data_IF_237571842867
#
_entry.id   IF_237571842867
#
_cell.length_a   1.000
_cell.length_b   1.000
_cell.length_c   1.000
_cell.angle_alpha   90.00
_cell.angle_beta   90.00
_cell.angle_gamma   90.00
#
_symmetry.space_group_name_H-M   'P 1'
#
loop_
_entity.id
_entity.type
_entity.pdbx_description
1 polymer ?
#
# COMPACT_ATOMS: atom_id res chain seq x y z
N UNK A 1 -69.03 -149.00 52.99
CA UNK A 1 -67.91 -149.31 52.46
C UNK A 1 -67.31 -148.46 51.58
N UNK A 2 -65.46 -149.08 51.88
CA UNK A 2 -64.51 -148.08 51.42
C UNK A 2 -64.17 -146.68 51.29
N UNK A 3 -63.03 -146.19 51.91
CA UNK A 3 -61.70 -145.94 51.55
C UNK A 3 -61.77 -145.04 49.92
N UNK A 4 -61.20 -144.41 49.88
CA UNK A 4 -59.59 -143.89 50.43
C UNK A 4 -58.99 -142.49 49.71
N UNK A 5 -58.41 -141.99 51.27
CA UNK A 5 -56.59 -141.03 50.92
C UNK A 5 -56.47 -139.93 49.67
N UNK A 6 -55.94 -139.08 49.86
CA UNK A 6 -54.48 -138.52 49.25
C UNK A 6 -54.37 -137.26 49.87
N UNK A 7 -52.70 -136.73 50.38
CA UNK A 7 -52.67 -135.39 50.77
C UNK A 7 -52.57 -134.49 50.09
N UNK A 8 -52.39 -132.70 50.43
CA UNK A 8 -51.18 -132.07 50.42
C UNK A 8 -51.44 -130.55 51.18
N UNK A 9 -50.22 -130.31 51.76
CA UNK A 9 -49.52 -129.05 52.63
C UNK A 9 -49.81 -127.75 52.10
N UNK A 10 -50.37 -127.28 52.97
CA UNK A 10 -49.69 -125.79 52.83
C UNK A 10 -51.09 -124.89 54.08
N UNK A 11 -50.25 -124.08 55.38
CA UNK A 11 -50.69 -123.08 55.84
C UNK A 11 -51.52 -122.55 55.89
N UNK A 12 -52.07 -122.17 57.39
CA UNK A 12 -53.64 -121.61 57.75
C UNK A 12 -53.50 -120.50 58.38
N UNK A 13 -53.04 -119.11 57.65
CA UNK A 13 -52.79 -117.93 58.12
C UNK A 13 -54.48 -117.48 58.63
N UNK A 14 -54.67 -118.22 60.05
CA UNK A 14 -55.93 -117.43 60.94
C UNK A 14 -55.81 -116.38 61.78
N UNK A 15 -55.84 -115.13 61.67
CA UNK A 15 -56.07 -113.59 62.15
C UNK A 15 -55.10 -113.15 62.14
N UNK A 16 -54.98 -112.04 61.19
CA UNK A 16 -54.85 -111.07 60.51
C UNK A 16 -55.62 -109.70 61.07
N UNK A 17 -55.30 -108.90 61.99
CA UNK A 17 -56.00 -108.32 62.80
C UNK A 17 -56.13 -106.92 61.47
N UNK A 18 -56.94 -106.63 61.44
CA UNK A 18 -57.55 -105.55 60.35
C UNK A 18 -56.42 -104.09 60.09
N UNK A 19 -56.07 -104.09 58.74
CA UNK A 19 -55.80 -102.31 58.53
C UNK A 19 -56.77 -101.31 58.57
N UNK A 20 -56.75 -100.53 59.20
CA UNK A 20 -57.28 -99.22 59.17
C UNK A 20 -57.36 -98.25 58.42
N UNK A 21 -58.53 -99.07 56.95
CA UNK A 21 -58.53 -98.47 55.76
C UNK A 21 -59.52 -96.76 56.46
N UNK A 22 -58.54 -95.53 56.00
CA UNK A 22 -59.13 -94.57 56.50
C UNK A 22 -60.23 -94.10 55.97
N UNK A 23 -61.08 -93.32 56.34
CA UNK A 23 -62.69 -93.17 55.90
C UNK A 23 -62.91 -92.21 55.17
N UNK A 24 -63.52 -93.08 53.84
CA UNK A 24 -63.55 -92.28 51.85
C UNK A 24 -63.82 -90.75 52.69
N UNK A 25 -63.70 -89.95 51.80
CA UNK A 25 -63.92 -88.46 52.01
C UNK A 25 -65.46 -87.62 52.00
N UNK A 26 -65.37 -87.14 52.60
CA UNK A 26 -66.60 -86.92 52.67
C UNK A 26 -67.63 -86.46 51.24
N UNK A 27 -68.72 -86.88 51.04
CA UNK A 27 -69.37 -87.05 49.80
C UNK A 27 -70.17 -85.19 49.57
N UNK A 28 -70.10 -84.59 48.49
CA UNK A 28 -70.29 -83.52 48.21
C UNK A 28 -71.87 -84.31 47.96
N UNK A 29 -72.84 -83.14 48.97
CA UNK A 29 -74.41 -83.31 48.14
C UNK A 29 -74.36 -82.78 46.88
N UNK A 30 -75.57 -82.84 46.65
CA UNK A 30 -76.09 -82.20 44.91
C UNK A 30 -76.05 -81.05 45.12
N UNK A 31 -76.47 -80.62 45.82
CA UNK A 31 -76.65 -78.92 46.30
C UNK A 31 -75.47 -78.24 46.47
N UNK A 32 -74.46 -78.99 47.28
CA UNK A 32 -73.07 -78.05 46.76
C UNK A 32 -72.53 -78.51 46.20
N UNK A 33 -72.66 -79.80 45.06
CA UNK A 33 -71.66 -79.57 43.75
C UNK A 33 -72.42 -78.30 42.93
N UNK A 34 -73.88 -78.26 42.66
CA UNK A 34 -74.61 -77.12 42.42
C UNK A 34 -73.87 -75.56 42.41
N UNK A 35 -73.91 -75.55 43.98
CA UNK A 35 -73.40 -74.48 44.12
C UNK A 35 -72.03 -73.91 43.95
N UNK A 36 -71.01 -75.04 44.13
CA UNK A 36 -69.93 -74.88 43.55
C UNK A 36 -69.73 -74.62 42.30
N UNK A 37 -70.36 -75.41 41.15
CA UNK A 37 -70.57 -75.20 39.67
C UNK A 37 -70.93 -73.77 39.76
N UNK A 38 -71.93 -73.46 40.07
CA UNK A 38 -72.81 -71.92 39.99
C UNK A 38 -71.52 -70.67 40.36
N UNK A 39 -71.13 -71.00 41.44
CA UNK A 39 -69.97 -70.23 42.11
C UNK A 39 -68.65 -69.98 41.16
N UNK A 40 -68.05 -71.00 40.44
CA UNK A 40 -67.37 -71.02 39.47
C UNK A 40 -67.41 -70.43 37.92
N UNK A 41 -68.46 -71.03 37.94
CA UNK A 41 -68.88 -70.79 36.32
C UNK A 41 -68.76 -68.76 36.99
N UNK A 42 -69.37 -68.42 37.71
CA UNK A 42 -69.43 -66.92 38.11
C UNK A 42 -68.11 -66.27 38.25
N UNK A 43 -66.86 -67.12 38.75
CA UNK A 43 -65.98 -66.64 38.85
C UNK A 43 -65.09 -66.59 37.45
N UNK A 44 -65.46 -67.46 36.78
CA UNK A 44 -64.96 -67.77 35.35
C UNK A 44 -65.94 -66.51 34.66
N UNK A 45 -66.76 -66.34 34.48
CA UNK A 45 -67.20 -65.08 33.84
C UNK A 45 -67.11 -63.80 34.38
N UNK A 46 -66.60 -63.36 35.48
CA UNK A 46 -66.36 -62.09 35.86
C UNK A 46 -64.69 -62.22 35.69
N UNK A 47 -64.15 -63.53 35.48
CA UNK A 47 -62.98 -63.24 34.85
C UNK A 47 -62.27 -62.78 33.21
N UNK A 48 -63.49 -63.53 32.91
CA UNK A 48 -63.79 -63.51 31.49
C UNK A 48 -63.84 -62.12 30.97
N UNK A 49 -65.24 -61.24 31.66
CA UNK A 49 -65.14 -60.01 31.21
C UNK A 49 -64.22 -59.52 31.80
N UNK A 50 -63.59 -59.17 32.72
CA UNK A 50 -62.05 -58.67 33.23
C UNK A 50 -61.29 -58.75 32.52
N UNK A 51 -60.75 -60.07 31.33
CA UNK A 51 -59.67 -60.21 30.54
C UNK A 51 -60.35 -59.25 29.05
N UNK A 52 -61.58 -59.65 28.79
CA UNK A 52 -62.24 -58.49 27.61
C UNK A 52 -61.84 -57.28 28.10
N UNK A 53 -61.79 -56.67 29.13
CA UNK A 53 -61.92 -55.42 29.44
C UNK A 53 -60.27 -54.99 29.19
N UNK A 54 -59.73 -55.74 29.31
CA UNK A 54 -58.07 -55.39 29.68
C UNK A 54 -57.62 -55.59 28.20
N UNK A 55 -58.04 -56.65 27.07
CA UNK A 55 -57.84 -56.78 25.56
C UNK A 55 -58.62 -55.36 25.08
N UNK A 56 -59.11 -54.84 25.03
CA UNK A 56 -60.19 -53.67 24.97
C UNK A 56 -59.62 -52.09 25.39
N UNK A 57 -58.93 -52.46 26.66
CA UNK A 57 -57.80 -51.20 27.01
C UNK A 57 -56.33 -51.57 26.25
N UNK A 58 -56.05 -52.73 25.90
CA UNK A 58 -54.76 -52.47 25.51
C UNK A 58 -54.99 -52.40 24.06
N UNK A 59 -55.94 -52.70 22.98
CA UNK A 59 -56.17 -52.35 22.13
C UNK A 59 -56.60 -50.58 22.12
N UNK A 60 -56.79 -50.39 22.54
CA UNK A 60 -56.99 -48.73 22.92
C UNK A 60 -55.57 -48.10 23.31
N UNK A 61 -55.15 -48.49 24.36
CA UNK A 61 -53.68 -47.81 24.48
C UNK A 61 -53.06 -48.24 23.47
N UNK A 62 -52.74 -49.13 22.53
CA UNK A 62 -51.82 -49.16 21.66
C UNK A 62 -52.40 -48.43 20.75
N UNK A 63 -53.31 -47.99 20.31
CA UNK A 63 -53.83 -46.68 18.88
C UNK A 63 -53.99 -45.94 19.34
N UNK A 64 -54.17 -45.45 20.60
CA UNK A 64 -53.56 -44.27 21.16
C UNK A 64 -51.75 -44.01 21.40
N UNK A 65 -51.34 -45.04 21.69
CA UNK A 65 -49.79 -44.61 21.46
C UNK A 65 -49.00 -44.92 20.62
N UNK A 66 -49.53 -45.67 19.23
CA UNK A 66 -49.02 -45.54 18.24
C UNK A 66 -49.53 -44.12 17.09
N UNK A 67 -51.07 -43.70 17.62
CA UNK A 67 -50.90 -42.47 16.77
C UNK A 67 -49.87 -41.16 17.46
N UNK A 68 -49.78 -41.15 19.07
CA UNK A 68 -49.04 -40.37 19.57
C UNK A 68 -47.45 -40.67 18.98
N UNK A 69 -47.31 -41.83 18.86
CA UNK A 69 -45.76 -41.98 18.48
C UNK A 69 -45.68 -41.30 16.59
N UNK A 70 -46.49 -41.88 15.99
CA UNK A 70 -46.38 -41.09 14.59
C UNK A 70 -46.43 -39.57 14.67
N UNK A 71 -47.72 -38.76 15.31
CA UNK A 71 -47.17 -37.66 15.17
C UNK A 71 -46.26 -37.00 15.76
N UNK A 72 -45.78 -37.41 17.03
CA UNK A 72 -44.08 -36.75 17.16
C UNK A 72 -43.42 -37.09 16.24
N UNK A 73 -43.02 -38.21 15.82
CA UNK A 73 -42.41 -38.89 14.77
C UNK A 73 -42.43 -37.46 13.49
N UNK A 74 -43.25 -37.67 13.09
CA UNK A 74 -44.27 -36.49 12.02
C UNK A 74 -43.55 -34.68 12.34
N UNK A 75 -44.01 -34.25 13.35
CA UNK A 75 -43.49 -33.41 13.93
C UNK A 75 -41.86 -32.91 14.45
N UNK A 76 -41.53 -33.78 14.68
CA UNK A 76 -39.46 -34.13 14.95
C UNK A 76 -39.14 -34.18 13.53
N UNK A 77 -39.71 -34.42 12.13
CA UNK A 77 -38.96 -34.85 10.78
C UNK A 77 -39.00 -33.55 10.48
N UNK A 78 -40.36 -33.30 10.70
CA UNK A 78 -40.89 -31.80 9.98
C UNK A 78 -39.66 -30.41 10.66
N UNK A 79 -39.16 -30.12 11.61
CA UNK A 79 -38.78 -29.57 13.02
C UNK A 79 -37.14 -29.67 12.35
N UNK A 80 -36.79 -31.04 11.99
CA UNK A 80 -35.53 -31.20 11.36
C UNK A 80 -35.37 -30.37 9.71
N UNK A 81 -36.37 -30.68 9.48
CA UNK A 81 -36.33 -30.00 7.77
C UNK A 81 -35.99 -28.75 7.53
N UNK A 82 -37.09 -28.31 8.86
CA UNK A 82 -37.14 -26.94 8.84
C UNK A 82 -35.49 -25.94 9.45
N UNK A 83 -34.82 -26.63 9.98
CA UNK A 83 -33.56 -26.02 10.76
C UNK A 83 -32.56 -26.74 9.48
N UNK A 84 -32.53 -27.55 8.59
CA UNK A 84 -32.02 -27.61 7.75
C UNK A 84 -32.05 -26.53 6.73
N UNK A 85 -33.18 -26.37 6.32
CA UNK A 85 -33.57 -24.96 5.56
C UNK A 85 -32.94 -23.54 6.21
N UNK A 86 -32.83 -23.61 7.30
CA UNK A 86 -32.26 -22.44 8.33
C UNK A 86 -30.80 -22.61 8.12
N UNK A 87 -30.21 -23.49 7.73
CA UNK A 87 -28.58 -23.60 7.99
C UNK A 87 -28.32 -23.52 6.76
N UNK A 88 -29.10 -23.68 5.50
CA UNK A 88 -28.59 -23.87 4.03
C UNK A 88 -28.86 -22.31 3.92
N UNK A 89 -30.11 -21.59 4.27
CA UNK A 89 -29.89 -20.27 4.45
C UNK A 89 -28.93 -19.47 4.67
N UNK A 90 -28.77 -19.73 5.67
CA UNK A 90 -27.20 -18.98 6.73
C UNK A 90 -26.16 -18.91 5.92
N UNK A 91 -26.03 -20.79 5.63
CA UNK A 91 -24.70 -20.56 4.76
C UNK A 91 -24.33 -20.18 3.57
N UNK A 92 -25.73 -19.91 2.94
CA UNK A 92 -25.73 -19.04 1.60
C UNK A 92 -25.24 -18.03 1.89
N UNK A 93 -25.94 -17.28 3.18
CA UNK A 93 -25.63 -16.00 3.01
C UNK A 93 -23.81 -15.19 3.57
N UNK A 94 -23.84 -16.30 4.45
CA UNK A 94 -22.28 -16.41 4.95
C UNK A 94 -21.15 -16.09 3.73
N UNK A 95 -21.71 -17.25 2.66
CA UNK A 95 -20.79 -17.58 1.84
C UNK A 95 -20.66 -16.34 0.33
N UNK A 96 -21.74 -15.39 0.54
CA UNK A 96 -21.70 -14.45 -0.18
C UNK A 96 -21.03 -13.14 0.37
N UNK A 97 -21.32 -13.05 1.71
CA UNK A 97 -20.50 -11.69 2.29
C UNK A 97 -19.29 -12.28 2.74
N UNK A 98 -18.83 -13.41 2.64
CA UNK A 98 -17.59 -13.92 2.80
C UNK A 98 -16.60 -13.71 1.33
N UNK A 99 -17.03 -13.78 -0.08
CA UNK A 99 -16.49 -13.64 -1.38
C UNK A 99 -16.83 -11.80 -1.70
N UNK A 100 -17.28 -10.90 -0.86
CA UNK A 100 -17.18 -9.66 -0.91
C UNK A 100 -15.90 -9.67 -0.03
N UNK A 101 -15.72 -10.08 1.38
CA UNK A 101 -14.68 -9.65 1.95
C UNK A 101 -13.44 -10.20 1.25
N UNK A 102 -13.68 -10.92 0.57
CA UNK A 102 -12.30 -11.46 -0.46
C UNK A 102 -11.82 -10.44 -1.45
N UNK A 103 -13.04 -9.87 -2.52
CA UNK A 103 -12.84 -8.86 -3.42
C UNK A 103 -12.24 -7.75 -2.74
N UNK A 104 -12.80 -7.48 -1.46
CA UNK A 104 -11.95 -6.00 -0.75
C UNK A 104 -11.05 -6.13 -0.01
N UNK A 105 -10.81 -7.23 0.19
CA UNK A 105 -9.25 -8.16 0.81
C UNK A 105 -7.87 -7.65 -0.37
N UNK A 106 -8.05 -8.29 -1.62
CA UNK A 106 -7.56 -8.17 -3.30
C UNK A 106 -7.70 -6.60 -3.69
N UNK A 107 -8.30 -6.07 -3.98
CA UNK A 107 -8.97 -4.84 -4.22
C UNK A 107 -7.90 -3.64 -2.98
N UNK A 108 -8.18 -4.00 -1.63
CA UNK A 108 -6.90 -3.01 -0.64
C UNK A 108 -5.42 -3.36 -1.18
N UNK A 109 -5.13 -4.95 -1.25
CA UNK A 109 -3.61 -5.01 -1.82
C UNK A 109 -3.62 -4.89 -3.17
N UNK A 110 -4.54 -4.16 -4.16
CA UNK A 110 -4.03 -3.74 -5.04
C UNK A 110 -3.73 -2.11 -4.83
N UNK A 111 -4.28 -1.31 -4.01
CA UNK A 111 -4.51 -0.39 -3.59
C UNK A 111 -3.04 0.14 -2.76
N UNK A 112 -2.66 -0.90 -1.99
CA UNK A 112 -1.32 -0.72 -1.13
C UNK A 112 -0.03 -1.03 -2.41
N UNK A 113 -0.33 -1.84 -3.15
CA UNK A 113 0.54 -1.98 -4.02
C UNK A 113 0.67 -0.63 -5.29
N UNK A 114 0.11 -0.11 -5.23
CA UNK A 114 0.37 1.15 -6.15
C UNK A 114 1.11 2.42 -5.51
N UNK A 115 -0.03 2.13 -3.58
CA UNK A 115 1.12 3.56 -3.01
C UNK A 115 2.42 3.16 -3.14
N UNK A 116 2.78 1.67 -3.01
CA UNK A 116 4.09 1.33 -2.55
C UNK A 116 5.10 1.49 -3.76
N UNK A 117 4.51 1.57 -4.98
CA UNK A 117 5.43 2.03 -5.98
C UNK A 117 5.64 3.06 -6.59
N UNK A 118 4.73 3.94 -5.93
CA UNK A 118 4.52 5.37 -5.82
C UNK A 118 5.29 5.95 -4.78
N UNK A 119 5.72 5.32 -3.55
CA UNK A 119 6.89 5.55 -2.56
C UNK A 119 8.26 5.27 -2.97
N UNK A 120 8.19 4.23 -3.39
CA UNK A 120 9.93 3.79 -3.80
C UNK A 120 9.74 4.69 -5.60
N UNK A 121 9.37 5.38 -6.37
CA UNK A 121 9.47 5.62 -7.32
C UNK A 121 9.71 7.45 -6.57
N UNK A 122 9.24 7.68 -6.11
CA UNK A 122 9.49 9.11 -5.17
C UNK A 122 10.66 9.22 -4.23
N UNK A 123 10.94 7.99 -3.97
CA UNK A 123 12.49 7.55 -3.64
C UNK A 123 13.86 7.61 -4.46
N UNK A 124 13.61 6.60 -5.11
CA UNK A 124 14.53 6.16 -5.74
C UNK A 124 14.57 7.11 -7.09
N UNK A 125 13.57 8.13 -7.53
CA UNK A 125 13.85 8.78 -8.58
C UNK A 125 13.86 10.51 -8.53
N UNK A 126 13.26 10.75 -7.81
CA UNK A 126 12.16 12.08 -7.78
C UNK A 126 13.39 12.86 -6.61
N UNK A 127 13.69 12.66 -5.12
CA UNK A 127 14.13 13.01 -4.32
C UNK A 127 15.28 13.00 -4.57
N UNK A 128 16.39 12.09 -5.28
CA UNK A 128 17.55 11.86 -5.73
C UNK A 128 17.61 13.10 -7.05
N UNK A 129 17.24 12.88 -7.56
CA UNK A 129 17.54 13.71 -8.53
C UNK A 129 17.41 14.97 -8.43
N UNK A 130 16.72 15.82 -7.47
CA UNK A 130 16.43 17.17 -6.59
C UNK A 130 17.52 17.32 -5.62
N UNK A 131 17.84 16.85 -4.82
CA UNK A 131 19.63 16.22 -3.78
C UNK A 131 20.20 16.25 -5.17
N UNK A 132 20.29 15.67 -6.64
CA UNK A 132 21.34 15.49 -7.27
C UNK A 132 21.84 17.03 -8.21
N UNK A 133 20.85 17.63 -8.36
CA UNK A 133 20.75 19.09 -8.84
C UNK A 133 21.41 19.92 -7.56
N UNK A 134 20.96 20.14 -6.56
CA UNK A 134 21.77 20.89 -5.73
C UNK A 134 22.82 20.62 -5.54
N UNK A 135 23.50 19.48 -5.52
CA UNK A 135 25.32 18.59 -5.32
C UNK A 135 25.43 19.62 -6.51
N UNK A 136 25.02 19.46 -8.00
CA UNK A 136 25.72 19.73 -9.30
C UNK A 136 25.59 21.51 -9.29
N UNK A 137 24.83 22.22 -8.71
CA UNK A 137 24.75 23.63 -8.70
C UNK A 137 25.86 24.22 -7.33
N UNK A 138 26.53 23.19 -6.22
CA UNK A 138 27.48 23.70 -5.38
C UNK A 138 28.73 23.71 -6.59
N UNK A 139 28.64 23.01 -7.49
CA UNK A 139 29.80 23.49 -8.46
C UNK A 139 30.22 24.08 -9.30
N UNK A 140 28.60 25.31 -8.83
CA UNK A 140 29.19 26.80 -9.69
C UNK A 140 30.58 27.85 -9.16
N UNK A 141 31.07 28.68 -10.14
CA UNK A 141 32.23 29.35 -9.50
C UNK A 141 32.11 30.74 -9.41
N UNK A 142 32.77 31.34 -8.39
CA UNK A 142 32.41 32.50 -7.65
C UNK A 142 31.43 33.55 -7.56
N UNK A 143 30.62 34.54 -8.32
CA UNK A 143 29.62 35.62 -8.05
C UNK A 143 28.44 34.54 -8.53
N UNK A 144 28.89 33.19 -9.36
CA UNK A 144 27.35 32.84 -9.70
C UNK A 144 26.85 31.58 -8.77
N UNK A 145 27.86 30.94 -7.77
CA UNK A 145 27.47 30.45 -6.70
C UNK A 145 26.49 31.34 -5.98
N UNK A 146 25.36 31.89 -6.35
CA UNK A 146 24.40 32.58 -5.30
C UNK A 146 23.29 31.53 -5.14
N UNK A 147 22.94 32.15 -3.89
CA UNK A 147 21.80 31.46 -3.33
C UNK A 147 19.88 32.32 -4.61
N UNK A 148 19.61 31.51 -4.75
CA UNK A 148 18.69 31.95 -6.21
C UNK A 148 17.10 31.13 -6.21
N UNK A 149 16.59 31.53 -6.64
CA UNK A 149 15.09 31.04 -6.69
C UNK A 149 15.14 29.66 -7.33
N UNK A 150 16.60 29.31 -7.72
CA UNK A 150 16.09 27.79 -8.69
C UNK A 150 16.60 26.86 -7.47
N UNK A 151 17.28 27.11 -6.51
CA UNK A 151 17.76 25.97 -5.07
C UNK A 151 16.86 26.51 -4.24
N UNK A 152 16.00 27.23 -4.48
CA UNK A 152 14.38 27.92 -3.28
C UNK A 152 13.69 26.81 -3.78
N UNK A 153 13.04 26.61 -5.07
CA UNK A 153 12.06 25.67 -5.13
C UNK A 153 12.42 24.61 -5.19
N UNK A 154 14.28 24.24 -5.69
CA UNK A 154 14.41 22.61 -5.47
C UNK A 154 14.10 22.38 -4.18
N UNK A 155 14.65 22.94 -2.96
CA UNK A 155 14.28 22.88 -1.75
C UNK A 155 12.87 22.32 -1.22
N UNK A 156 11.85 23.25 -1.88
CA UNK A 156 10.40 23.20 -1.84
C UNK A 156 10.02 21.96 -2.31
N UNK A 157 10.71 21.12 -3.32
CA UNK A 157 10.18 20.09 -4.33
C UNK A 157 10.55 19.18 -3.31
N UNK A 158 11.90 18.81 -2.68
CA UNK A 158 12.42 17.93 -1.33
C UNK A 158 11.19 17.99 -0.50
N UNK A 159 10.87 19.14 0.33
CA UNK A 159 9.59 19.16 1.02
C UNK A 159 7.87 18.53 0.62
N UNK A 160 7.88 19.47 -0.30
CA UNK A 160 6.25 18.04 -0.86
C UNK A 160 6.52 17.23 -0.97
N UNK A 161 7.94 16.58 -1.83
CA UNK A 161 7.87 15.20 -1.84
C UNK A 161 8.08 14.20 -0.65
N UNK A 162 8.50 15.05 0.30
CA UNK A 162 8.47 14.32 1.93
C UNK A 162 7.16 14.37 2.92
N UNK A 163 6.36 15.34 2.19
CA UNK A 163 4.98 15.20 2.76
C UNK A 163 4.34 14.59 2.03
N UNK A 164 4.34 14.15 0.96
CA UNK A 164 3.17 13.43 0.26
C UNK A 164 4.33 11.87 0.10
N UNK A 165 5.53 11.49 0.76
CA UNK A 165 5.92 10.55 1.06
C UNK A 165 4.89 9.70 2.37
N UNK A 166 5.03 10.70 3.42
CA UNK A 166 4.34 10.73 4.52
C UNK A 166 3.19 10.74 4.47
N UNK A 167 2.34 11.49 3.43
CA UNK A 167 0.71 11.19 3.61
C UNK A 167 0.43 9.69 3.57
N UNK A 168 1.09 9.10 2.05
CA UNK A 168 0.82 8.00 1.08
C UNK A 168 1.33 6.75 2.40
N UNK A 169 2.48 7.02 3.25
CA UNK A 169 3.04 6.15 4.15
C UNK A 169 2.25 6.01 5.10
N UNK A 170 1.34 6.87 5.44
CA UNK A 170 0.10 6.85 6.66
C UNK A 170 -1.07 5.93 5.80
N UNK A 171 -1.44 6.42 5.03
CA UNK A 171 -2.10 5.83 4.01
C UNK A 171 -2.12 4.30 4.25
N UNK A 172 -0.90 3.87 3.71
CA UNK A 172 -0.81 2.42 3.67
C UNK A 172 -0.78 1.66 4.46
N UNK A 173 -0.24 2.45 5.71
CA UNK A 173 -0.34 1.72 7.26
C UNK A 173 -1.99 1.56 7.62
N UNK A 174 -2.57 2.56 7.18
CA UNK A 174 -4.26 2.41 7.51
C UNK A 174 -5.02 1.34 6.16
N UNK A 175 -4.42 0.95 5.58
CA UNK A 175 -4.96 -0.06 4.57
C UNK A 175 -4.34 -1.13 5.28
N UNK A 176 -3.03 -1.38 5.25
CA UNK A 176 -2.48 -2.83 5.99
C UNK A 176 -3.38 -3.10 7.53
N UNK A 177 -3.85 -2.35 8.31
CA UNK A 177 -4.57 -2.73 8.89
C UNK A 177 -6.11 -3.01 8.63
N UNK A 178 -6.51 -2.43 8.17
CA UNK A 178 -8.15 -2.71 7.31
C UNK A 178 -7.81 -3.68 6.61
N UNK A 179 -6.72 -4.21 6.08
CA UNK A 179 -6.64 -5.96 5.78
C UNK A 179 -6.26 -6.80 6.42
N UNK A 180 -5.72 -6.53 7.73
CA UNK A 180 -6.04 -7.66 8.94
C UNK A 180 -7.11 -7.45 9.76
N UNK A 181 -8.32 -6.62 9.35
CA UNK A 181 -9.66 -6.69 10.46
C UNK A 181 -10.41 -7.68 9.07
N UNK A 182 -9.92 -7.15 7.97
CA UNK A 182 -11.05 -8.54 7.02
C UNK A 182 -10.42 -9.50 7.21
N UNK A 183 -9.14 -10.14 6.95
CA UNK A 183 -8.89 -11.34 7.47
C UNK A 183 -9.70 -12.08 8.46
N UNK A 184 -9.57 -10.97 9.84
CA UNK A 184 -9.78 -11.49 11.20
C UNK A 184 -11.66 -12.05 10.36
N UNK A 185 -12.03 -11.30 9.84
CA UNK A 185 -13.80 -11.24 9.68
C UNK A 185 -13.50 -12.68 8.78
N UNK A 186 -13.26 -13.02 7.67
CA UNK A 186 -12.77 -13.76 6.89
C UNK A 186 -12.44 -15.19 8.02
N UNK A 187 -11.41 -15.29 8.95
CA UNK A 187 -11.66 -16.51 9.67
C UNK A 187 -13.19 -16.35 10.71
N UNK A 188 -13.83 -15.39 11.03
CA UNK A 188 -14.34 -15.79 12.12
C UNK A 188 -15.57 -16.47 11.08
N UNK A 189 -15.72 -16.12 9.87
CA UNK A 189 -16.72 -16.57 8.83
C UNK A 189 -16.75 -17.92 8.32
N UNK A 190 -15.36 -18.49 8.09
CA UNK A 190 -14.85 -19.58 7.44
C UNK A 190 -15.31 -20.59 8.74
N UNK A 191 -15.30 -20.56 10.23
CA UNK A 191 -15.42 -21.34 11.51
C UNK A 191 -16.88 -21.19 11.57
N UNK A 192 -17.79 -20.24 11.29
CA UNK A 192 -19.36 -20.41 11.13
C UNK A 192 -19.42 -21.48 10.35
N UNK A 193 -18.71 -21.27 9.27
CA UNK A 193 -19.45 -22.18 7.27
C UNK A 193 -18.89 -23.28 8.31
N UNK A 194 -18.01 -23.58 9.21
CA UNK A 194 -17.44 -24.96 9.07
C UNK A 194 -18.56 -25.69 10.47
N UNK A 195 -18.86 -25.12 10.86
CA UNK A 195 -19.67 -25.60 12.47
C UNK A 195 -20.94 -25.77 11.93
N UNK A 196 -21.46 -24.98 10.49
CA UNK A 196 -22.63 -25.41 9.88
C UNK A 196 -22.94 -26.21 9.16
N UNK A 197 -21.29 -26.44 8.29
CA UNK A 197 -21.23 -27.64 8.19
C UNK A 197 -21.14 -29.09 8.31
N UNK A 198 -20.64 -29.04 10.02
CA UNK A 198 -20.77 -30.04 10.82
C UNK A 198 -22.34 -30.51 10.93
N UNK A 199 -22.79 -29.36 11.52
CA UNK A 199 -24.00 -29.32 11.79
C UNK A 199 -25.40 -30.22 10.33
N UNK A 200 -25.13 -28.98 9.68
CA UNK A 200 -25.92 -29.60 8.46
C UNK A 200 -25.46 -31.54 7.67
N UNK A 201 -24.76 -32.13 8.30
CA UNK A 201 -24.17 -33.29 7.94
C UNK A 201 -25.00 -34.09 9.36
N UNK A 202 -25.24 -33.49 10.20
CA UNK A 202 -25.93 -34.65 11.56
C UNK A 202 -26.91 -34.30 11.13
N UNK A 203 -27.47 -33.40 10.78
CA UNK A 203 -29.33 -33.33 10.86
C UNK A 203 -29.66 -34.44 9.38
N UNK A 204 -28.78 -33.73 8.42
CA UNK A 204 -28.95 -34.99 7.18
C UNK A 204 -28.99 -36.24 7.51
N UNK A 205 -27.90 -36.51 8.11
CA UNK A 205 -27.58 -38.09 8.49
C UNK A 205 -29.46 -38.33 9.42
N UNK A 206 -29.56 -37.29 10.26
CA UNK A 206 -30.66 -37.62 11.24
C UNK A 206 -31.96 -37.83 10.17
N UNK A 207 -31.97 -37.29 9.28
CA UNK A 207 -33.35 -37.28 8.95
C UNK A 207 -33.84 -38.34 7.67
N UNK A 208 -32.35 -38.97 7.76
CA UNK A 208 -32.28 -40.17 6.71
C UNK A 208 -33.00 -41.90 7.82
N UNK A 209 -33.04 -41.39 8.97
CA UNK A 209 -33.22 -42.42 9.45
C UNK A 209 -34.06 -42.97 9.91
N UNK A 210 -34.59 -44.28 9.68
CA UNK A 210 -36.01 -44.96 9.44
C UNK A 210 -35.99 -45.87 11.00
N UNK A 211 -37.25 -46.25 11.75
CA UNK A 211 -37.27 -46.95 12.76
C UNK A 211 -36.53 -48.44 12.33
N UNK A 212 -36.50 -48.85 11.38
CA UNK A 212 -36.02 -50.16 10.82
C UNK A 212 -34.36 -49.87 10.53
N UNK A 213 -33.49 -49.22 10.92
CA UNK A 213 -32.03 -48.98 10.66
C UNK A 213 -30.92 -49.42 11.39
N UNK A 214 -30.10 -49.78 11.01
CA UNK A 214 -29.34 -51.05 11.99
C UNK A 214 -28.38 -50.28 13.18
N UNK A 215 -28.32 -49.03 12.85
CA UNK A 215 -27.32 -48.77 14.27
C UNK A 215 -28.25 -48.37 15.21
N UNK A 216 -29.38 -48.06 15.34
CA UNK A 216 -30.41 -47.73 16.58
C UNK A 216 -29.63 -48.30 17.89
N UNK A 217 -30.01 -47.20 18.66
CA UNK A 217 -29.89 -47.85 20.06
C UNK A 217 -30.55 -47.33 21.38
N UNK A 218 -31.14 -47.80 22.25
CA UNK A 218 -31.62 -47.14 23.55
C UNK A 218 -30.96 -46.66 24.07
N UNK A 219 -30.48 -45.73 24.72
CA UNK A 219 -29.35 -45.12 25.60
C UNK A 219 -30.16 -45.22 27.03
N UNK A 220 -29.30 -45.88 28.00
CA UNK A 220 -29.28 -46.94 29.02
C UNK A 220 -28.46 -45.79 30.02
N UNK A 221 -28.01 -44.95 29.76
CA UNK A 221 -27.11 -43.95 30.49
C UNK A 221 -27.95 -42.79 31.08
N UNK A 222 -27.22 -42.67 32.79
CA UNK A 222 -27.73 -42.04 33.57
C UNK A 222 -27.87 -40.02 33.23
N UNK A 223 -26.66 -40.06 32.38
CA UNK A 223 -26.55 -38.43 31.92
C UNK A 223 -27.84 -38.17 30.94
N UNK A 224 -28.57 -36.79 31.13
CA UNK A 224 -29.79 -36.26 29.64
C UNK A 224 -28.84 -35.85 28.64
N UNK A 225 -29.39 -36.72 27.62
CA UNK A 225 -28.60 -36.61 26.39
C UNK A 225 -29.31 -34.70 25.98
N UNK A 226 -29.79 -34.06 26.80
CA UNK A 226 -30.28 -32.50 26.09
C UNK A 226 -28.51 -31.31 26.76
N UNK A 227 -28.11 -31.84 25.90
CA UNK A 227 -26.78 -30.97 26.26
C UNK A 227 -27.14 -29.54 25.26
N UNK A 228 -28.46 -29.20 25.21
CA UNK A 228 -28.15 -27.81 24.31
C UNK A 228 -28.39 -26.56 25.52
N UNK A 229 -27.05 -25.74 25.20
CA UNK A 229 -26.88 -24.48 25.72
C UNK A 229 -27.30 -23.21 25.03
N UNK A 230 -27.57 -23.03 23.99
CA UNK A 230 -27.73 -21.92 23.27
C UNK A 230 -29.54 -22.00 22.77
N UNK A 231 -29.79 -20.71 22.88
CA UNK A 231 -31.26 -20.52 22.08
C UNK A 231 -31.22 -20.66 20.87
N UNK A 232 -32.25 -20.63 19.95
CA UNK A 232 -32.38 -20.59 18.98
C UNK A 232 -31.94 -19.02 18.13
N UNK A 233 -32.55 -18.03 19.02
CA UNK A 233 -32.17 -16.50 19.13
C UNK A 233 -31.24 -16.41 19.18
N UNK A 234 -29.89 -16.98 19.90
CA UNK A 234 -28.75 -16.88 19.98
C UNK A 234 -28.16 -16.94 19.15
N UNK A 235 -28.39 -18.49 18.55
CA UNK A 235 -27.56 -18.75 17.24
C UNK A 235 -28.24 -18.03 16.24
N UNK A 236 -29.26 -17.58 15.86
CA UNK A 236 -29.19 -16.73 14.42
C UNK A 236 -28.49 -15.23 15.19
N UNK A 237 -28.64 -14.55 16.08
CA UNK A 237 -28.02 -13.48 16.20
C UNK A 237 -26.42 -13.76 16.42
N UNK A 238 -25.54 -14.76 16.73
CA UNK A 238 -24.38 -15.34 16.28
C UNK A 238 -24.01 -14.86 14.81
N UNK A 239 -24.98 -15.73 13.74
CA UNK A 239 -24.73 -15.28 12.50
C UNK A 239 -24.77 -14.27 11.72
N UNK A 240 -26.11 -13.59 12.43
CA UNK A 240 -26.35 -12.10 12.00
C UNK A 240 -25.14 -10.82 12.18
N UNK A 241 -24.71 -11.42 13.50
CA UNK A 241 -23.84 -10.42 14.18
C UNK A 241 -22.33 -10.48 13.29
N UNK A 242 -21.89 -11.47 12.81
CA UNK A 242 -20.91 -12.02 11.31
C UNK A 242 -20.81 -11.60 10.31
N UNK A 243 -21.86 -11.52 9.99
CA UNK A 243 -22.12 -10.77 8.72
C UNK A 243 -22.75 -9.01 8.73
N UNK A 244 -23.16 -8.56 9.90
CA UNK A 244 -22.56 -7.68 10.32
C UNK A 244 -21.69 -7.11 10.24
N UNK A 245 -21.01 -7.23 11.12
CA UNK A 245 -19.80 -7.31 10.89
C UNK A 245 -18.50 -6.85 9.73
N UNK A 246 -18.89 -8.06 9.19
CA UNK A 246 -18.31 -8.24 7.84
C UNK A 246 -18.66 -7.25 6.90
N UNK A 247 -20.11 -6.85 6.76
CA UNK A 247 -20.49 -5.69 6.20
C UNK A 247 -19.82 -4.41 6.57
N UNK A 248 -19.60 -3.95 7.70
CA UNK A 248 -19.03 -2.66 8.37
C UNK A 248 -17.56 -2.69 7.73
N UNK A 249 -17.04 -3.71 8.49
CA UNK A 249 -15.40 -4.04 7.75
C UNK A 249 -15.02 -3.39 6.03
N UNK A 250 -16.22 -4.36 4.80
CA UNK A 250 -16.56 -3.89 3.81
C UNK A 250 -16.54 -2.21 3.56
N UNK A 251 -17.09 -2.40 4.45
CA UNK A 251 -18.05 -0.48 3.89
C UNK A 251 -16.43 0.16 4.15
N UNK A 252 -15.88 0.32 5.35
CA UNK A 252 -14.69 1.23 5.47
C UNK A 252 -13.47 1.17 4.89
N UNK A 253 -13.58 -0.48 4.22
CA UNK A 253 -12.15 -0.74 3.28
C UNK A 253 -13.01 -0.12 1.92
N UNK A 254 -14.11 0.06 1.43
CA UNK A 254 -14.66 0.63 0.37
C UNK A 254 -14.35 2.59 0.42
N UNK A 255 -14.47 2.87 1.68
CA UNK A 255 -14.46 3.64 2.08
C UNK A 255 -12.66 4.63 1.43
N UNK A 256 -11.68 3.60 2.36
CA UNK A 256 -10.62 3.79 2.56
C UNK A 256 -10.10 3.77 1.24
N UNK A 257 -10.38 2.80 0.02
CA UNK A 257 -10.12 2.70 -1.62
C UNK A 257 -10.36 3.90 -1.98
N UNK A 258 -11.93 4.52 -1.96
CA UNK A 258 -12.12 5.69 -2.41
C UNK A 258 -11.13 6.73 -1.97
N UNK A 259 -11.11 7.16 -0.65
CA UNK A 259 -10.10 7.86 -0.20
C UNK A 259 -8.72 7.91 -0.37
N UNK A 260 -8.05 6.72 -1.21
CA UNK A 260 -6.88 6.32 -1.69
C UNK A 260 -6.30 6.92 -2.71
N UNK A 261 -7.68 6.69 -3.40
CA UNK A 261 -7.29 6.98 -5.02
C UNK A 261 -7.35 8.41 -4.89
N UNK A 262 -8.57 9.57 -4.22
CA UNK A 262 -8.43 10.99 -4.02
C UNK A 262 -6.85 11.70 -3.46
N UNK A 263 -6.37 10.94 -2.57
CA UNK A 263 -4.95 10.97 -2.21
C UNK A 263 -3.87 11.01 -3.19
N UNK A 264 -4.24 9.74 -4.17
CA UNK A 264 -2.85 9.75 -5.02
C UNK A 264 -3.10 10.68 -5.92
N UNK A 265 -4.10 10.92 -6.58
CA UNK A 265 -4.64 11.94 -7.85
C UNK A 265 -3.86 13.20 -7.02
N UNK A 266 -3.90 14.09 -5.75
CA UNK A 266 -3.59 15.11 -5.02
C UNK A 266 -2.36 14.86 -4.96
N UNK A 267 -1.66 14.02 -4.51
CA UNK A 267 -0.44 14.08 -4.52
C UNK A 267 0.56 13.69 -5.89
N UNK A 268 -0.02 13.37 -7.32
CA UNK A 268 0.36 13.35 -8.30
C UNK A 268 0.47 14.79 -8.77
N UNK A 269 -0.72 15.69 -8.39
CA UNK A 269 -1.14 16.85 -9.03
C UNK A 269 -0.45 18.07 -7.93
N UNK A 270 -0.26 17.87 -7.14
CA UNK A 270 0.85 18.91 -6.28
C UNK A 270 2.67 18.56 -6.69
N UNK A 271 2.77 17.50 -6.68
CA UNK A 271 3.98 16.60 -7.38
C UNK A 271 4.57 17.67 -8.86
N UNK A 272 3.09 17.44 -9.62
CA UNK A 272 3.73 18.15 -11.04
C UNK A 272 3.71 19.83 -10.86
N UNK A 273 2.54 20.11 -10.20
CA UNK A 273 2.50 21.52 -9.52
C UNK A 273 4.36 22.13 -9.35
N UNK A 274 4.76 21.62 -8.53
CA UNK A 274 6.00 22.10 -7.91
C UNK A 274 7.60 21.42 -9.21
N UNK A 275 7.05 20.93 -9.06
CA UNK A 275 8.08 19.71 -10.55
C UNK A 275 7.78 21.42 -12.14
N UNK A 276 7.21 21.94 -12.35
CA UNK A 276 6.74 22.97 -13.34
C UNK A 276 7.66 24.24 -12.50
N UNK A 277 7.20 24.62 -11.26
CA UNK A 277 7.03 25.56 -10.43
C UNK A 277 9.44 25.61 -10.86
N UNK A 278 10.14 24.98 -10.42
CA UNK A 278 10.94 24.32 -10.41
C UNK A 278 11.91 24.40 -11.56
N UNK A 279 11.45 23.73 -12.86
CA UNK A 279 11.61 23.72 -14.65
C UNK A 279 11.50 25.54 -14.56
N UNK A 280 10.55 26.18 -14.31
CA UNK A 280 9.95 27.33 -14.45
C UNK A 280 11.19 28.57 -13.82
N UNK A 281 11.38 28.12 -13.33
CA UNK A 281 12.93 28.79 -11.70
C UNK A 281 13.85 28.32 -13.07
N UNK A 282 14.53 27.64 -13.06
CA UNK A 282 15.43 27.29 -14.32
C UNK A 282 15.40 27.83 -15.46
N UNK A 283 13.89 27.48 -16.20
CA UNK A 283 14.19 28.28 -17.61
C UNK A 283 14.35 29.56 -17.13
N UNK A 284 13.99 30.44 -16.32
CA UNK A 284 14.46 32.20 -16.31
C UNK A 284 15.81 32.12 -16.02
N UNK A 285 16.24 31.44 -14.52
CA UNK A 285 17.59 31.71 -14.46
C UNK A 285 18.90 30.93 -15.47
N UNK A 286 18.38 30.20 -16.51
CA UNK A 286 19.53 29.93 -17.72
C UNK A 286 19.29 31.42 -18.91
N UNK A 287 17.78 31.84 -19.05
CA UNK A 287 18.05 32.88 -19.91
C UNK A 287 18.36 33.96 -19.35
N UNK A 288 18.17 34.20 -18.02
CA UNK A 288 19.21 35.42 -17.15
C UNK A 288 21.24 35.20 -17.62
N UNK A 289 21.54 34.49 -17.23
CA UNK A 289 22.68 33.81 -17.53
C UNK A 289 23.04 33.87 -18.93
N UNK A 290 22.58 33.45 -19.99
CA UNK A 290 22.88 33.80 -21.30
C UNK A 290 22.54 35.40 -21.91
N UNK A 291 21.70 35.84 -21.50
CA UNK A 291 21.61 37.55 -21.75
C UNK A 291 23.11 37.93 -21.28
N UNK A 292 23.32 37.86 -19.86
CA UNK A 292 24.32 38.17 -19.24
C UNK A 292 25.85 37.90 -19.86
N UNK A 293 25.66 36.58 -20.10
CA UNK A 293 27.12 35.85 -21.19
C UNK A 293 27.13 36.80 -22.92
N UNK A 294 25.69 36.74 -23.37
CA UNK A 294 26.24 37.48 -24.23
C UNK A 294 26.47 38.90 -24.53
N UNK A 295 26.19 39.75 -23.34
CA UNK A 295 26.03 41.00 -23.26
C UNK A 295 27.57 41.30 -23.15
N UNK A 296 28.26 39.95 -22.41
CA UNK A 296 29.64 40.42 -21.81
C UNK A 296 30.41 39.97 -23.08
N UNK A 297 30.15 38.95 -23.97
CA UNK A 297 30.79 38.74 -25.34
C UNK A 297 30.67 39.91 -26.29
N UNK A 298 29.87 40.78 -26.40
CA UNK A 298 29.85 41.75 -27.37
C UNK A 298 30.85 42.91 -26.82
N UNK A 299 30.68 43.15 -25.62
CA UNK A 299 31.50 43.80 -24.40
C UNK A 299 33.22 43.69 -24.91
N UNK A 300 33.85 42.13 -25.11
CA UNK A 300 34.73 41.27 -25.54
C UNK A 300 34.96 41.82 -26.50
N UNK A 301 34.17 41.68 -27.39
CA UNK A 301 34.37 41.56 -28.94
C UNK A 301 35.20 43.26 -29.25
N UNK A 302 34.64 44.74 -28.68
CA UNK A 302 34.45 45.77 -28.68
C UNK A 302 35.49 46.11 -27.95
N UNK A 303 36.05 45.39 -26.55
CA UNK A 303 37.46 45.71 -26.31
C UNK A 303 38.68 45.34 -27.23
N UNK A 304 38.15 44.06 -27.39
CA UNK A 304 39.53 43.56 -28.47
C UNK A 304 39.52 44.60 -29.61
N UNK A 305 38.76 44.86 -30.59
CA UNK A 305 38.52 45.94 -31.54
C UNK A 305 39.54 47.12 -31.14
N UNK A 306 39.17 47.96 -29.92
CA UNK A 306 39.27 49.19 -29.20
C UNK A 306 41.21 49.24 -29.12
N UNK A 307 41.44 47.68 -28.84
CA UNK A 307 42.77 47.00 -28.32
C UNK A 307 44.19 46.96 -29.66
N UNK A 308 43.57 46.34 -30.61
CA UNK A 308 44.17 46.23 -31.71
C UNK A 308 44.25 48.04 -32.97
N UNK A 309 42.77 48.76 -32.18
CA UNK A 309 42.75 50.16 -33.11
C UNK A 309 43.73 50.76 -32.54
N UNK A 310 44.15 51.09 -31.24
CA UNK A 310 45.02 51.73 -30.15
C UNK A 310 46.21 50.74 -30.30
N UNK A 311 46.48 49.34 -30.67
CA UNK A 311 48.32 49.35 -31.10
C UNK A 311 48.45 49.90 -32.04
N UNK A 312 47.45 49.37 -33.24
CA UNK A 312 48.31 50.30 -34.44
C UNK A 312 48.12 51.67 -34.67
N UNK A 313 47.67 52.22 -33.84
CA UNK A 313 47.36 53.49 -33.73
C UNK A 313 49.08 54.12 -32.84
N UNK A 314 49.49 53.58 -32.09
CA UNK A 314 50.69 53.56 -31.08
C UNK A 314 51.86 53.27 -32.24
N UNK A 315 51.75 52.49 -33.16
CA UNK A 315 53.01 52.09 -34.45
C UNK A 315 52.91 53.20 -34.98
N UNK A 316 51.52 53.40 -36.01
CA UNK A 316 51.60 54.63 -36.52
C UNK A 316 52.58 56.15 -35.94
N UNK A 317 51.94 56.58 -34.42
CA UNK A 317 52.56 57.13 -33.70
C UNK A 317 54.17 57.14 -33.37
N UNK A 318 54.63 56.33 -33.05
CA UNK A 318 56.36 56.08 -33.17
C UNK A 318 56.92 56.28 -34.93
N UNK A 319 56.09 55.92 -35.18
CA UNK A 319 56.87 56.09 -36.59
C UNK A 319 56.87 57.41 -36.77
N UNK A 320 55.57 58.23 -36.95
CA UNK A 320 55.78 59.55 -37.26
C UNK A 320 56.68 60.33 -35.82
N UNK A 321 56.42 59.77 -34.43
CA UNK A 321 57.54 60.60 -33.81
C UNK A 321 59.20 60.46 -34.32
N UNK A 322 59.57 59.34 -34.49
CA UNK A 322 60.81 59.14 -35.08
C UNK A 322 61.22 60.22 -36.47
N UNK A 323 60.27 60.49 -37.60
CA UNK A 323 60.60 61.20 -38.48
C UNK A 323 60.47 62.67 -37.90
N UNK A 324 59.86 62.82 -37.14
CA UNK A 324 59.92 64.15 -36.54
C UNK A 324 61.37 64.72 -35.90
N UNK A 325 61.53 63.10 -35.00
CA UNK A 325 62.91 63.49 -33.94
C UNK A 325 63.95 63.68 -35.71
N UNK A 326 64.03 62.79 -36.55
CA UNK A 326 65.01 62.91 -37.58
C UNK A 326 65.24 64.27 -38.07
N UNK A 327 63.62 64.95 -38.79
CA UNK A 327 63.58 66.98 -38.48
C UNK A 327 64.35 67.60 -37.85
N UNK A 328 64.42 67.12 -36.19
CA UNK A 328 64.95 67.57 -34.95
C UNK A 328 66.88 67.57 -35.55
N UNK A 329 66.57 66.68 -35.22
CA UNK A 329 68.40 66.06 -35.78
C UNK A 329 68.76 67.13 -36.64
N UNK A 330 68.09 66.81 -38.10
CA UNK A 330 68.90 67.56 -39.34
C UNK A 330 68.56 69.37 -39.01
N UNK A 331 67.86 69.58 -38.13
CA UNK A 331 68.01 71.48 -37.62
C UNK A 331 68.80 71.44 -36.95
N UNK A 332 69.38 70.40 -35.68
CA UNK A 332 70.41 70.72 -34.62
C UNK A 332 71.95 70.42 -35.05
N UNK A 333 71.92 69.68 -36.47
CA UNK A 333 73.26 69.20 -37.04
C UNK A 333 73.47 70.61 -37.89
N UNK A 334 72.02 71.44 -38.65
CA UNK A 334 72.56 72.56 -39.46
C UNK A 334 73.23 73.47 -38.12
N UNK A 335 72.05 73.74 -37.28
CA UNK A 335 72.71 74.80 -36.24
C UNK A 335 74.09 74.60 -35.51
N UNK A 336 74.46 73.47 -35.45
CA UNK A 336 75.93 72.75 -34.82
C UNK A 336 77.25 72.60 -36.12
N UNK A 337 76.64 73.20 -37.43
CA UNK A 337 77.51 73.26 -38.62
C UNK A 337 77.89 74.89 -38.40
N UNK A 338 76.57 75.72 -38.40
CA UNK A 338 77.38 77.15 -38.11
C UNK A 338 77.57 78.31 -37.39
N UNK A 339 78.00 77.13 -35.66
CA UNK A 339 78.40 77.60 -34.83
C UNK A 339 80.19 77.59 -34.95
N UNK A 340 80.66 76.72 -36.32
CA UNK A 340 81.99 76.87 -36.52
C UNK A 340 82.18 78.23 -38.15
N UNK A 341 81.90 79.11 -37.55
CA UNK A 341 82.09 80.68 -38.90
C UNK A 341 82.67 80.77 -37.94
N UNK A 342 83.65 81.46 -38.74
CA UNK A 342 84.74 82.31 -37.91
C UNK A 342 84.37 83.69 -37.91
N UNK A 343 85.08 84.01 -36.64
CA UNK A 343 84.59 85.56 -36.39
C UNK A 343 83.49 86.45 -36.40
N UNK A 344 83.38 87.33 -37.56
CA UNK A 344 82.26 87.96 -37.68
C UNK A 344 80.69 87.51 -38.61
N UNK A 345 81.51 85.72 -38.97
CA UNK A 345 80.42 85.71 -39.51
C UNK A 345 79.56 84.35 -38.53
N UNK A 346 79.84 84.52 -37.50
CA UNK A 346 79.06 84.01 -36.81
C UNK A 346 77.92 84.96 -35.77
N UNK A 347 77.50 85.46 -36.99
CA UNK A 347 76.23 86.10 -36.64
C UNK A 347 75.15 85.65 -36.85
N UNK A 348 74.07 86.34 -35.91
CA UNK A 348 72.72 86.16 -35.92
C UNK A 348 71.69 86.17 -36.98
N UNK A 349 71.98 85.46 -38.08
CA UNK A 349 71.62 85.92 -39.17
C UNK A 349 69.44 85.47 -39.16
N UNK A 350 69.38 85.39 -39.92
CA UNK A 350 67.65 85.41 -40.44
C UNK A 350 67.48 83.70 -40.13
N UNK A 351 68.75 82.78 -40.77
CA UNK A 351 68.46 81.62 -41.10
C UNK A 351 68.87 80.85 -39.36
N UNK A 352 69.88 81.71 -38.76
CA UNK A 352 70.01 81.15 -37.19
C UNK A 352 68.62 81.26 -36.51
N UNK A 353 67.92 82.16 -36.40
CA UNK A 353 66.85 82.54 -36.06
C UNK A 353 65.98 81.36 -36.54
N UNK A 354 65.55 81.46 -37.75
CA UNK A 354 64.41 80.53 -38.49
C UNK A 354 64.90 78.84 -37.99
N UNK A 355 65.86 78.41 -38.00
CA UNK A 355 66.82 77.30 -37.26
C UNK A 355 66.01 76.88 -36.02
N UNK A 356 66.60 77.96 -34.96
CA UNK A 356 66.44 77.94 -33.59
C UNK A 356 65.01 77.65 -33.33
N UNK A 357 64.24 78.67 -33.79
CA UNK A 357 62.58 78.24 -33.87
C UNK A 357 62.38 77.17 -34.52
N UNK A 358 62.83 76.80 -35.20
CA UNK A 358 62.00 75.20 -35.61
C UNK A 358 62.33 74.43 -34.69
N UNK A 359 63.71 73.97 -34.59
CA UNK A 359 64.00 73.59 -32.95
C UNK A 359 63.34 73.26 -32.07
N UNK A 360 62.83 74.86 -31.53
CA UNK A 360 61.84 74.59 -30.34
C UNK A 360 60.37 74.23 -30.66
N UNK A 361 60.04 74.38 -32.32
CA UNK A 361 58.56 73.83 -32.55
C UNK A 361 58.69 72.42 -32.65
N UNK A 362 59.83 71.72 -33.27
CA UNK A 362 59.55 70.40 -32.92
C UNK A 362 60.21 70.05 -31.61
N UNK A 363 60.35 70.09 -31.05
CA UNK A 363 60.97 69.77 -29.10
C UNK A 363 59.51 69.83 -28.86
N UNK A 364 58.43 70.81 -28.93
CA UNK A 364 57.19 71.07 -28.43
C UNK A 364 56.02 69.62 -28.99
N UNK A 365 56.61 69.49 -30.09
CA UNK A 365 56.05 68.61 -31.08
C UNK A 365 55.97 67.51 -30.71
N UNK A 366 57.54 66.90 -30.55
CA UNK A 366 57.58 65.54 -30.03
C UNK A 366 57.63 65.44 -28.70
N UNK A 367 57.44 66.49 -28.00
CA UNK A 367 57.00 66.21 -26.27
C UNK A 367 55.56 65.86 -25.96
N UNK A 368 54.90 66.21 -26.81
CA UNK A 368 53.63 66.29 -27.07
C UNK A 368 52.45 64.74 -27.34
N UNK A 369 53.70 64.50 -28.76
CA UNK A 369 53.78 63.41 -29.37
C UNK A 369 53.79 62.01 -28.19
N UNK A 370 55.03 62.36 -27.49
CA UNK A 370 55.64 61.54 -26.59
C UNK A 370 54.69 61.02 -25.15
N UNK A 371 53.94 62.27 -24.81
CA UNK A 371 53.04 62.56 -24.01
C UNK A 371 51.85 61.29 -24.63
N UNK A 372 51.13 61.90 -25.36
CA UNK A 372 49.58 61.28 -26.20
C UNK A 372 49.64 60.00 -26.63
N UNK A 373 51.72 59.35 -26.63
CA UNK A 373 52.03 57.93 -26.97
C UNK A 373 51.60 57.23 -25.09
N UNK A 374 52.46 57.93 -24.01
CA UNK A 374 52.40 57.45 -23.00
C UNK A 374 50.76 57.25 -22.48
N UNK A 375 49.86 58.03 -23.06
CA UNK A 375 48.43 57.62 -22.73
C UNK A 375 47.58 56.41 -23.49
N UNK A 376 48.16 56.43 -24.60
CA UNK A 376 47.59 55.59 -25.88
C UNK A 376 48.34 53.74 -24.93
N UNK A 377 49.42 53.89 -24.60
CA UNK A 377 50.00 52.90 -23.81
C UNK A 377 49.35 52.41 -22.58
N UNK A 378 48.96 53.52 -22.06
CA UNK A 378 48.32 53.08 -20.60
C UNK A 378 46.68 52.75 -20.76
N UNK A 379 46.09 53.56 -21.61
CA UNK A 379 45.18 52.90 -22.14
C UNK A 379 45.02 50.96 -22.62
N UNK A 380 45.63 51.25 -24.02
CA UNK A 380 45.79 49.84 -23.97
C UNK A 380 46.19 48.78 -22.84
N UNK A 381 46.92 49.01 -21.72
CA UNK A 381 46.87 48.02 -20.87
C UNK A 381 46.35 47.97 -19.97
N UNK A 382 44.78 49.35 -19.81
CA UNK A 382 43.65 48.76 -18.98
C UNK A 382 42.68 47.88 -19.90
N UNK A 383 42.55 48.40 -21.30
CA UNK A 383 41.78 47.40 -22.18
C UNK A 383 42.01 45.79 -22.33
N UNK A 384 43.61 45.39 -22.23
CA UNK A 384 44.16 44.31 -22.16
C UNK A 384 43.49 43.35 -20.60
N UNK A 385 43.97 43.91 -19.54
CA UNK A 385 43.33 43.90 -18.00
C UNK A 385 42.23 43.62 -18.60
N UNK A 386 40.75 44.95 -18.75
CA UNK A 386 39.59 44.13 -18.67
C UNK A 386 39.23 43.23 -19.53
N UNK A 387 39.94 43.11 -20.78
CA UNK A 387 39.15 42.05 -21.52
C UNK A 387 39.82 40.37 -21.10
N UNK A 388 41.27 40.36 -20.35
CA UNK A 388 40.97 39.13 -19.31
C UNK A 388 39.93 38.81 -18.20
N UNK A 389 39.59 39.83 -17.74
CA UNK A 389 38.56 39.99 -17.05
C UNK A 389 37.38 39.52 -17.66
N UNK A 390 37.04 40.07 -18.25
CA UNK A 390 35.66 39.62 -19.59
C UNK A 390 35.81 38.08 -19.85
N UNK A 391 37.20 37.75 -20.37
CA UNK A 391 37.21 36.01 -20.43
C UNK A 391 37.29 35.23 -19.23
N UNK A 392 37.44 35.49 -17.97
CA UNK A 392 37.06 34.67 -16.44
C UNK A 392 35.70 35.04 -16.72
N UNK A 393 34.81 36.06 -16.62
CA UNK A 393 33.65 36.47 -16.23
C UNK A 393 33.02 35.26 -16.98
N UNK A 394 32.90 35.46 -18.32
CA UNK A 394 32.27 34.39 -19.75
C UNK A 394 32.71 32.75 -19.21
N UNK A 395 33.84 32.70 -18.89
CA UNK A 395 33.76 31.61 -18.35
C UNK A 395 33.02 30.98 -17.10
N UNK A 396 33.38 32.04 -16.32
CA UNK A 396 32.44 31.37 -15.14
C UNK A 396 31.01 31.32 -15.56
N UNK A 397 30.23 32.01 -16.56
CA UNK A 397 28.94 32.05 -16.95
C UNK A 397 28.71 31.01 -17.63
N UNK A 398 29.41 30.57 -18.26
CA UNK A 398 29.64 29.05 -19.02
C UNK A 398 30.04 28.02 -18.47
N UNK A 399 30.38 27.99 -17.34
CA UNK A 399 29.96 26.67 -16.42
C UNK A 399 29.14 26.81 -15.61
N UNK A 400 28.10 28.15 -15.51
CA UNK A 400 27.16 28.42 -14.93
C UNK A 400 25.93 27.39 -15.65
N UNK A 401 25.80 27.55 -17.16
CA UNK A 401 25.29 27.47 -18.18
C UNK A 401 25.14 25.98 -18.54
N UNK A 402 26.63 25.31 -18.24
CA UNK A 402 26.55 23.91 -18.77
C UNK A 402 26.08 23.11 -16.99
N UNK A 403 26.27 23.49 -16.06
CA UNK A 403 25.62 22.87 -14.89
C UNK A 403 23.94 22.99 -14.78
N UNK A 404 23.25 23.88 -15.57
CA UNK A 404 22.24 24.38 -15.00
C UNK A 404 20.90 23.65 -16.56
N UNK A 405 21.75 24.21 -17.42
CA UNK A 405 20.70 23.70 -18.51
C UNK A 405 21.44 22.15 -19.54
N UNK A 406 22.51 21.68 -18.82
CA UNK A 406 22.93 20.19 -19.46
C UNK A 406 22.87 19.39 -18.36
N UNK A 407 23.84 19.60 -17.17
CA UNK A 407 23.31 18.63 -16.05
C UNK A 407 22.57 18.57 -15.28
N UNK A 408 21.92 19.29 -14.59
CA UNK A 408 20.78 19.57 -14.25
C UNK A 408 19.14 19.72 -14.66
N UNK A 409 19.10 19.73 -16.05
CA UNK A 409 17.42 19.77 -16.78
C UNK A 409 17.61 18.50 -17.22
N UNK A 410 18.81 17.86 -18.27
CA UNK A 410 18.72 16.49 -18.64
C UNK A 410 18.23 15.89 -17.36
N UNK A 411 18.69 16.02 -16.35
CA UNK A 411 18.20 15.28 -15.02
C UNK A 411 16.83 14.98 -14.96
N UNK A 412 16.46 16.40 -14.99
CA UNK A 412 14.80 16.92 -14.81
C UNK A 412 13.56 16.17 -15.71
N UNK A 413 14.29 16.12 -17.29
CA UNK A 413 13.62 15.47 -18.24
C UNK A 413 13.00 13.81 -17.69
N UNK A 414 13.99 13.35 -17.08
CA UNK A 414 13.92 11.72 -17.12
C UNK A 414 13.02 11.78 -15.57
N UNK A 415 12.45 13.05 -14.90
CA UNK A 415 11.49 12.80 -13.67
C UNK A 415 9.83 12.72 -14.39
N UNK A 416 9.16 11.78 -13.93
CA UNK A 416 8.25 11.41 -14.27
C UNK A 416 7.54 10.97 -13.40
N UNK A 417 5.79 11.96 -12.98
CA UNK A 417 4.51 11.69 -11.71
C UNK A 417 3.86 10.89 -12.73
N UNK A 418 3.82 9.42 -12.66
CA UNK A 418 2.48 8.50 -13.71
C UNK A 418 1.78 8.33 -12.07
N UNK A 419 0.25 8.32 -12.62
CA UNK A 419 -0.57 7.47 -11.93
C UNK A 419 -0.47 5.99 -12.14
N UNK A 420 0.05 5.52 -10.84
CA UNK A 420 0.34 4.28 -10.35
C UNK A 420 -1.00 3.59 -10.53
#
# INVERSE_FOLDING_TARGET
MAFQKKNNIHTNLKRERLVIIAPPPSRYTLTEWSLNNRHRDRCCLDQQKLADSILAECDRVKDEVDERTELNKKDTDRKIEERRLDIEFNTKEIKNQRKEVCLEVDSLKTHMERIKNCLEALEKNAKFTCQKCIILREGRIGIDLCFDDVERELKNEIDVIEGVQKLLGKTLEQANEQVRRLKSTNYFMDRDLEDKANVAKIDYHNSTLKPTSLNLSIYYGFTPLNQGRITNEEWEEFTKQNIEKAAKEINSARQLRSYTDIILKQAIEDLWDQYHAVNSAFKRRIAEVKDAKTKMEVQHSEIVRQSNEITLKIVEMEKTLQEKEGYMGLAHTRLGNRTQRPNMELCKDLVEIALVNEVGDLHRNCAYMQHMLAEAHASLRYLLKTQIQLEEDINVKTNSLKIDEVDCMSLRESMDYHSY
#
